data_IF_010168808163
#
_entry.id   IF_010168808163
#
_cell.length_a   1.000
_cell.length_b   1.000
_cell.length_c   1.000
_cell.angle_alpha   90.00
_cell.angle_beta   90.00
_cell.angle_gamma   90.00
#
_symmetry.space_group_name_H-M   'P 1'
#
loop_
_entity.id
_entity.type
_entity.pdbx_description
1 polymer ?
#
# COMPACT_ATOMS: atom_id res chain seq x y z
N UNK A 1 -11.80 36.26 45.97
CA UNK A 1 -11.77 36.33 46.79
C UNK A 1 -10.30 35.08 46.66
N UNK A 2 -9.08 35.15 47.23
CA UNK A 2 -8.47 34.08 47.52
C UNK A 2 -7.71 33.18 46.13
N UNK A 3 -6.53 32.94 46.22
CA UNK A 3 -5.47 33.08 46.87
C UNK A 3 -4.38 32.16 46.70
N UNK A 4 -3.06 32.56 46.38
CA UNK A 4 -1.38 32.04 46.39
C UNK A 4 -1.27 30.66 45.52
N UNK A 5 -0.17 30.20 45.50
CA UNK A 5 1.16 30.80 44.68
C UNK A 5 2.34 29.51 44.79
N UNK A 6 3.09 29.29 44.09
CA UNK A 6 4.33 29.19 43.81
C UNK A 6 5.24 29.39 42.54
N UNK A 7 5.97 30.11 42.64
CA UNK A 7 7.28 30.31 42.15
C UNK A 7 8.52 29.60 43.70
N UNK A 8 9.33 29.63 43.61
CA UNK A 8 10.97 29.23 42.60
C UNK A 8 11.52 28.32 43.08
N UNK A 9 12.49 27.99 42.38
CA UNK A 9 13.85 27.82 42.55
C UNK A 9 14.91 27.42 41.45
N UNK A 10 15.68 28.11 40.95
CA UNK A 10 16.83 28.02 39.75
C UNK A 10 18.17 28.28 41.11
N UNK A 11 19.20 27.07 40.97
CA UNK A 11 20.22 27.47 41.63
C UNK A 11 21.25 27.15 40.73
N UNK A 12 22.41 27.98 40.60
CA UNK A 12 23.43 28.13 39.83
C UNK A 12 25.17 28.81 41.38
N UNK A 13 26.05 28.45 40.17
CA UNK A 13 27.46 28.74 40.64
C UNK A 13 28.14 27.03 41.08
N UNK A 14 29.48 27.03 40.39
CA UNK A 14 30.49 28.24 39.54
C UNK A 14 31.47 27.20 39.13
N UNK A 15 32.44 27.68 38.25
CA UNK A 15 34.02 27.60 38.24
C UNK A 15 34.14 27.29 36.67
N UNK A 16 34.77 28.65 36.10
CA UNK A 16 36.49 28.75 36.12
C UNK A 16 37.19 27.76 34.84
N UNK A 17 38.44 28.45 34.51
CA UNK A 17 38.50 29.46 33.92
C UNK A 17 39.96 28.56 32.63
N UNK A 18 39.64 29.21 31.50
CA UNK A 18 41.34 29.26 30.45
C UNK A 18 41.14 30.13 29.30
N UNK A 19 42.25 31.02 28.94
CA UNK A 19 42.41 31.60 28.04
C UNK A 19 43.14 30.83 26.83
N UNK A 20 42.73 31.50 25.68
CA UNK A 20 43.86 31.38 24.25
C UNK A 20 43.45 32.28 23.32
N UNK A 21 44.16 32.73 23.03
CA UNK A 21 44.00 33.62 21.94
C UNK A 21 44.39 33.21 20.18
N UNK A 22 43.66 34.68 19.51
CA UNK A 22 44.38 34.99 18.08
C UNK A 22 42.52 34.71 17.16
N UNK A 23 42.63 35.42 16.27
CA UNK A 23 43.35 36.91 15.52
C UNK A 23 42.88 36.66 14.48
N UNK A 24 43.00 38.65 13.74
CA UNK A 24 42.44 38.80 12.45
C UNK A 24 41.13 39.75 12.27
N UNK A 25 41.79 41.32 12.80
CA UNK A 25 40.73 41.97 12.13
C UNK A 25 41.32 42.24 10.47
N UNK A 26 40.69 42.64 9.79
CA UNK A 26 40.59 43.45 8.19
C UNK A 26 39.49 44.65 7.99
N UNK A 27 39.65 45.58 8.68
CA UNK A 27 38.77 46.65 8.61
C UNK A 27 39.51 47.33 6.78
N UNK A 28 38.38 47.45 6.01
CA UNK A 28 39.12 48.94 5.38
C UNK A 28 37.59 49.93 5.63
N UNK A 29 37.84 51.07 5.89
CA UNK A 29 37.83 52.37 5.43
C UNK A 29 37.66 52.37 4.41
N UNK A 30 37.13 53.75 3.59
CA UNK A 30 36.03 54.60 4.28
C UNK A 30 35.75 55.29 3.03
N UNK A 31 34.24 55.85 2.82
CA UNK A 31 34.38 56.92 1.72
C UNK A 31 32.68 57.44 2.73
N UNK A 32 32.54 58.51 3.48
CA UNK A 32 31.53 59.09 3.84
C UNK A 32 31.14 60.15 2.57
N UNK A 33 29.58 60.10 2.22
CA UNK A 33 29.22 61.33 1.00
C UNK A 33 27.69 61.17 1.43
N UNK A 34 27.60 62.35 2.49
CA UNK A 34 26.51 63.18 2.41
C UNK A 34 25.32 63.04 1.51
N UNK A 35 24.43 62.83 1.32
CA UNK A 35 23.00 63.24 0.92
C UNK A 35 21.46 62.53 1.32
N UNK A 36 20.89 63.32 1.56
CA UNK A 36 19.23 62.69 1.39
C UNK A 36 18.46 61.45 2.04
N UNK A 37 18.12 62.21 2.95
CA UNK A 37 17.35 61.35 3.98
C UNK A 37 15.61 61.04 2.35
N UNK A 38 15.33 59.87 2.09
CA UNK A 38 14.17 59.44 1.61
C UNK A 38 13.95 58.66 2.65
N UNK A 39 12.42 59.22 2.98
CA UNK A 39 11.97 58.20 4.51
C UNK A 39 11.07 57.41 3.77
N UNK A 40 11.64 55.92 3.33
CA UNK A 40 10.85 54.91 3.47
C UNK A 40 11.10 54.18 4.63
N UNK A 41 9.99 54.03 5.67
CA UNK A 41 10.25 53.48 6.76
C UNK A 41 9.17 52.02 6.65
N UNK A 42 10.22 51.05 6.20
CA UNK A 42 9.89 49.95 6.12
C UNK A 42 10.08 49.34 6.96
N UNK A 43 8.55 49.37 7.54
CA UNK A 43 8.43 48.42 9.28
C UNK A 43 8.41 46.90 9.03
N UNK A 44 9.48 46.71 9.93
CA UNK A 44 9.84 45.02 9.73
C UNK A 44 8.54 44.44 10.39
N UNK A 45 8.04 43.60 9.22
CA UNK A 45 6.62 43.01 9.90
C UNK A 45 7.22 41.97 10.87
N UNK A 46 6.84 42.77 12.33
CA UNK A 46 6.93 41.78 13.10
C UNK A 46 5.91 40.60 12.76
N UNK A 47 7.05 39.38 12.92
CA UNK A 47 6.99 37.76 13.13
C UNK A 47 5.70 37.60 14.26
N UNK A 48 4.51 36.71 14.52
CA UNK A 48 4.07 36.40 15.46
C UNK A 48 5.10 35.76 16.47
N UNK A 49 6.61 34.99 16.15
CA UNK A 49 7.05 34.19 17.04
C UNK A 49 7.70 35.67 17.56
N UNK A 50 8.15 36.76 17.42
CA UNK A 50 8.46 37.97 18.28
C UNK A 50 7.75 38.29 19.17
N UNK A 51 6.33 38.44 19.17
CA UNK A 51 5.31 38.79 20.13
C UNK A 51 5.25 37.56 21.53
N UNK A 52 6.14 38.34 22.57
CA UNK A 52 5.56 37.72 23.56
C UNK A 52 4.76 37.45 24.40
N UNK A 53 3.23 38.03 24.10
CA UNK A 53 1.57 37.85 25.40
C UNK A 53 1.33 36.91 23.80
N UNK A 54 0.84 35.64 24.66
CA UNK A 54 0.23 34.52 23.92
C UNK A 54 -1.19 35.18 22.86
N UNK A 55 -1.98 36.14 23.39
CA UNK A 55 -3.24 36.32 23.17
C UNK A 55 -2.97 37.49 21.69
N UNK A 56 -2.25 38.09 21.96
CA UNK A 56 -1.74 39.19 21.04
C UNK A 56 -0.77 38.37 19.74
N UNK A 57 -0.24 37.55 20.25
CA UNK A 57 0.35 36.16 19.60
C UNK A 57 -0.38 35.70 18.35
N UNK A 58 -1.46 35.04 18.88
CA UNK A 58 -3.09 34.15 18.39
C UNK A 58 -3.51 34.81 17.64
N UNK A 59 -4.09 36.01 17.95
CA UNK A 59 -4.32 36.92 17.13
C UNK A 59 -3.98 37.53 15.69
N UNK A 60 -2.73 37.77 15.68
CA UNK A 60 -1.93 38.32 14.60
C UNK A 60 -1.54 37.25 13.53
N UNK A 61 -1.40 35.79 14.15
CA UNK A 61 -0.74 35.08 13.47
C UNK A 61 -2.76 34.45 12.89
N UNK A 62 -3.69 34.09 13.80
CA UNK A 62 -4.94 33.97 13.13
C UNK A 62 -5.41 35.26 11.55
N UNK A 63 -4.96 36.19 11.69
CA UNK A 63 -5.38 37.46 10.79
C UNK A 63 -4.79 37.06 9.90
N UNK A 64 -2.88 36.64 9.43
CA UNK A 64 -2.13 36.52 8.67
C UNK A 64 -2.62 34.92 8.37
N UNK A 65 -3.05 34.02 9.14
CA UNK A 65 -3.05 33.08 8.47
C UNK A 65 -4.76 33.17 7.42
N UNK A 66 -5.78 33.97 7.83
CA UNK A 66 -6.71 34.84 6.67
C UNK A 66 -6.41 35.08 5.63
N UNK A 67 -5.36 36.62 5.88
CA UNK A 67 -4.84 36.51 4.92
C UNK A 67 -4.16 35.97 3.75
N UNK A 68 -3.42 35.05 4.11
CA UNK A 68 -2.66 33.86 2.99
C UNK A 68 -3.78 33.18 2.72
N UNK A 69 -4.59 32.74 3.30
CA UNK A 69 -6.04 31.97 2.48
C UNK A 69 -6.93 32.78 1.45
N UNK A 70 -6.82 34.07 1.50
CA UNK A 70 -7.65 34.76 0.40
C UNK A 70 -6.41 34.85 -0.77
N UNK A 71 -5.25 35.24 -0.03
CA UNK A 71 -4.25 35.24 -1.41
C UNK A 71 -3.67 33.66 -1.86
N UNK A 72 -4.09 33.17 -1.00
CA UNK A 72 -4.12 31.59 -1.86
C UNK A 72 -5.21 31.54 -2.82
N UNK A 73 -6.77 31.99 -2.64
CA UNK A 73 -8.22 31.48 -3.42
C UNK A 73 -7.54 32.62 -4.64
N UNK A 74 -6.96 33.86 -4.10
CA UNK A 74 -6.81 34.80 -5.64
C UNK A 74 -5.94 34.60 -6.36
N UNK A 75 -4.84 33.75 -6.25
CA UNK A 75 -3.97 33.30 -7.00
C UNK A 75 -4.28 31.73 -7.71
N UNK A 76 -5.78 30.92 -6.70
CA UNK A 76 -6.06 29.43 -7.81
C UNK A 76 -6.78 30.69 -8.57
N UNK A 77 -7.24 31.58 -8.57
CA UNK A 77 -8.72 31.93 -9.46
C UNK A 77 -8.00 32.70 -10.35
N UNK A 78 -6.47 33.40 -10.83
CA UNK A 78 -5.82 33.99 -11.53
C UNK A 78 -5.23 32.83 -12.43
N UNK A 79 -4.71 31.71 -11.62
CA UNK A 79 -4.14 30.59 -12.45
C UNK A 79 -5.50 29.90 -13.35
N UNK A 80 -6.35 29.83 -13.00
CA UNK A 80 -7.68 28.84 -13.59
C UNK A 80 -8.35 29.85 -14.63
N UNK A 81 -7.99 31.04 -14.19
CA UNK A 81 -8.43 32.16 -15.61
C UNK A 81 -7.05 32.13 -16.63
N UNK A 82 -6.53 31.89 -16.07
CA UNK A 82 -4.91 31.79 -17.42
C UNK A 82 -5.40 30.36 -18.16
N UNK A 83 -4.97 29.39 -17.56
CA UNK A 83 -5.17 28.46 -18.04
C UNK A 83 -6.49 28.23 -19.02
N UNK A 84 -7.61 28.54 -18.70
CA UNK A 84 -8.98 28.67 -19.33
C UNK A 84 -8.11 30.02 -20.84
N UNK A 85 -7.94 30.70 -20.45
CA UNK A 85 -7.02 31.92 -21.15
C UNK A 85 -6.24 30.91 -22.72
N UNK A 86 -5.19 30.54 -21.96
CA UNK A 86 -4.24 29.62 -22.87
C UNK A 86 -4.89 28.26 -23.74
N UNK A 87 -6.04 27.58 -23.23
CA UNK A 87 -6.60 26.79 -24.19
C UNK A 87 -8.15 27.29 -25.04
N UNK A 88 -8.17 28.88 -24.72
CA UNK A 88 -9.22 29.54 -25.60
C UNK A 88 -8.07 30.21 -27.03
N UNK A 89 -6.97 30.45 -26.29
CA UNK A 89 -5.98 30.96 -27.28
C UNK A 89 -4.94 29.89 -28.24
N UNK A 90 -5.33 28.89 -27.78
CA UNK A 90 -4.32 27.46 -28.51
C UNK A 90 -2.95 27.20 -28.37
N UNK A 91 -2.53 27.92 -26.57
CA UNK A 91 -1.45 27.63 -26.54
C UNK A 91 -1.13 26.95 -25.09
N UNK A 92 0.18 26.13 -25.17
CA UNK A 92 -0.16 24.96 -24.06
C UNK A 92 -0.24 25.32 -22.88
N UNK A 93 -0.80 25.03 -21.59
CA UNK A 93 -1.43 25.31 -20.07
C UNK A 93 0.09 24.66 -19.95
N UNK A 94 0.32 26.22 -18.63
CA UNK A 94 1.80 25.35 -18.15
C UNK A 94 1.92 24.58 -17.04
N UNK A 95 3.18 23.62 -17.38
CA UNK A 95 2.89 22.44 -16.43
C UNK A 95 2.47 22.60 -15.39
N UNK A 96 1.49 22.38 -14.46
CA UNK A 96 1.85 21.89 -13.04
C UNK A 96 2.62 21.20 -12.30
N UNK A 97 3.48 21.94 -11.57
CA UNK A 97 4.67 22.07 -10.50
C UNK A 97 3.96 20.25 -9.94
N UNK A 98 4.06 18.70 -10.05
CA UNK A 98 3.33 17.41 -9.47
C UNK A 98 3.79 18.09 -7.98
N UNK A 99 3.23 17.97 -7.11
CA UNK A 99 3.08 17.32 -5.76
C UNK A 99 4.15 16.47 -4.97
N UNK A 100 5.03 16.38 -4.10
CA UNK A 100 5.60 15.69 -3.62
C UNK A 100 4.76 14.95 -2.58
N UNK A 101 4.63 13.84 -3.27
CA UNK A 101 4.20 12.95 -2.26
C UNK A 101 5.01 11.96 -1.63
N UNK A 102 4.84 10.87 -0.95
CA UNK A 102 5.79 10.16 -0.51
C UNK A 102 6.33 8.67 -1.37
N UNK A 103 5.11 8.59 -2.33
CA UNK A 103 5.93 7.71 -2.99
C UNK A 103 6.78 7.95 -4.21
N UNK A 104 6.55 9.20 -4.70
CA UNK A 104 7.60 10.54 -5.33
C UNK A 104 8.47 10.36 -4.64
N UNK A 105 9.11 10.61 -3.76
CA UNK A 105 10.00 10.88 -3.00
C UNK A 105 10.16 9.67 -2.01
N UNK A 106 10.42 8.69 -2.68
CA UNK A 106 10.87 7.49 -2.21
C UNK A 106 12.35 7.33 -2.52
N UNK A 107 13.26 6.63 -1.32
CA UNK A 107 14.56 6.55 -1.68
C UNK A 107 14.77 5.04 -2.88
N UNK A 108 15.80 5.65 -3.86
CA UNK A 108 15.88 4.79 -4.78
C UNK A 108 16.73 3.59 -4.26
N UNK A 109 16.01 2.80 -4.74
CA UNK A 109 16.77 0.81 -3.81
C UNK A 109 16.87 0.37 -5.03
N UNK A 110 18.33 -0.44 -4.94
CA UNK A 110 19.05 -1.36 -5.57
C UNK A 110 18.25 -2.55 -6.40
N UNK A 111 17.48 -3.13 -5.26
CA UNK A 111 16.39 -4.32 -5.06
C UNK A 111 15.49 -4.30 -6.12
N UNK A 112 14.82 -2.71 -6.41
CA UNK A 112 13.88 -2.74 -7.25
C UNK A 112 14.11 -3.66 -8.61
N UNK A 113 13.53 -4.97 -8.85
CA UNK A 113 13.05 -5.62 -10.00
C UNK A 113 12.97 -5.30 -11.21
N UNK A 114 13.79 -4.94 -12.59
CA UNK A 114 14.05 -4.40 -14.00
C UNK A 114 13.02 -5.48 -14.34
N UNK A 115 11.94 -5.01 -15.31
CA UNK A 115 11.56 -6.32 -15.68
C UNK A 115 11.98 -6.93 -16.84
N UNK A 116 12.76 -6.65 -17.12
CA UNK A 116 14.12 -7.42 -18.67
C UNK A 116 15.29 -7.82 -17.46
N UNK A 117 15.02 -8.49 -16.14
CA UNK A 117 16.40 -8.97 -15.52
C UNK A 117 16.06 -10.22 -15.64
N UNK A 118 17.74 -10.73 -16.54
CA UNK A 118 16.92 -12.50 -17.04
C UNK A 118 17.43 -13.02 -15.45
N UNK A 119 18.34 -12.78 -14.67
CA UNK A 119 18.68 -13.67 -13.68
C UNK A 119 17.34 -13.73 -12.66
N UNK A 120 16.72 -12.80 -12.46
CA UNK A 120 15.33 -12.85 -11.52
C UNK A 120 14.35 -14.15 -12.50
N UNK A 121 14.19 -13.79 -13.68
CA UNK A 121 13.79 -15.04 -14.48
C UNK A 121 14.46 -16.09 -14.00
N UNK A 122 15.57 -16.30 -14.11
CA UNK A 122 15.89 -18.24 -14.17
C UNK A 122 16.10 -18.24 -12.77
N UNK A 123 16.32 -17.64 -11.40
CA UNK A 123 16.03 -17.69 -10.53
C UNK A 123 14.83 -18.20 -9.84
N UNK A 124 14.01 -17.56 -10.15
CA UNK A 124 12.33 -17.42 -9.74
C UNK A 124 11.78 -19.14 -10.61
N UNK A 125 12.19 -19.89 -12.11
CA UNK A 125 12.35 -20.80 -12.58
C UNK A 125 12.48 -22.04 -11.60
N UNK A 126 13.67 -21.99 -11.56
CA UNK A 126 14.49 -22.85 -10.07
C UNK A 126 13.18 -22.62 -8.91
N UNK A 127 12.78 -21.83 -8.79
CA UNK A 127 12.18 -21.43 -7.41
C UNK A 127 11.50 -22.62 -6.69
N UNK A 128 11.09 -22.75 -5.19
CA UNK A 128 10.45 -23.63 -4.87
C UNK A 128 9.10 -24.10 -5.32
N UNK A 129 8.51 -22.65 -5.51
CA UNK A 129 7.44 -22.48 -6.17
C UNK A 129 6.97 -22.87 -7.34
N UNK A 130 7.63 -23.17 -8.12
CA UNK A 130 8.01 -23.08 -9.58
C UNK A 130 6.95 -24.17 -10.11
N UNK A 131 6.86 -25.45 -9.71
CA UNK A 131 6.13 -26.32 -10.10
C UNK A 131 4.28 -26.24 -9.84
N UNK A 132 4.10 -25.56 -8.79
CA UNK A 132 2.68 -25.25 -8.27
C UNK A 132 2.53 -23.76 -9.49
N UNK A 133 3.33 -22.88 -9.93
CA UNK A 133 2.54 -21.99 -10.96
C UNK A 133 2.92 -22.53 -11.98
N UNK A 134 3.61 -23.49 -12.50
CA UNK A 134 3.77 -23.69 -13.55
C UNK A 134 2.49 -24.96 -14.30
N UNK A 135 1.60 -25.13 -13.26
CA UNK A 135 0.53 -25.95 -13.07
C UNK A 135 1.01 -27.86 -13.01
N UNK A 136 1.75 -27.99 -12.76
CA UNK A 136 2.39 -29.27 -12.50
C UNK A 136 1.36 -30.08 -11.23
N UNK A 137 1.97 -29.17 -10.34
CA UNK A 137 0.88 -29.70 -9.04
C UNK A 137 -0.23 -28.42 -8.47
N UNK A 138 -1.77 -29.21 -8.46
CA UNK A 138 -2.44 -27.94 -7.94
C UNK A 138 -2.49 -27.72 -6.30
N UNK A 139 -2.29 -26.95 -6.11
CA UNK A 139 -2.25 -26.22 -4.80
C UNK A 139 -3.02 -27.03 -3.69
N UNK A 140 -2.56 -27.51 -2.87
CA UNK A 140 -3.31 -27.88 -1.93
C UNK A 140 -3.10 -27.24 0.12
N UNK A 141 -4.01 -26.26 0.62
CA UNK A 141 -3.52 -25.87 1.71
C UNK A 141 -4.13 -26.39 2.64
N UNK A 142 -3.15 -26.59 3.78
CA UNK A 142 -3.59 -27.25 5.30
C UNK A 142 -3.80 -25.94 6.25
N UNK A 143 -4.53 -25.05 6.92
CA UNK A 143 -5.23 -24.16 7.44
C UNK A 143 -4.87 -24.80 8.80
N UNK A 144 -4.72 -24.36 10.02
CA UNK A 144 -4.36 -24.67 11.46
C UNK A 144 -4.40 -23.46 12.39
N UNK A 145 -4.53 -23.41 13.66
CA UNK A 145 -4.54 -22.49 14.64
C UNK A 145 -2.99 -22.83 15.16
N UNK A 146 -3.28 -21.76 15.79
CA UNK A 146 -2.36 -21.80 17.79
C UNK A 146 -2.62 -22.86 18.26
N UNK A 147 -1.81 -23.44 19.26
CA UNK A 147 -2.47 -24.43 20.15
C UNK A 147 -3.46 -23.63 21.40
N UNK A 148 -3.36 -22.42 21.51
CA UNK A 148 -4.54 -21.87 22.43
C UNK A 148 -5.29 -20.84 21.62
N UNK A 149 -6.43 -21.58 20.80
CA UNK A 149 -6.79 -20.26 20.15
C UNK A 149 -8.61 -19.42 21.14
N UNK A 150 -8.19 -19.03 20.57
CA UNK A 150 -9.51 -18.19 20.78
C UNK A 150 -10.70 -18.51 19.57
N UNK A 151 -12.40 -18.10 19.97
CA UNK A 151 -13.59 -18.53 19.10
C UNK A 151 -13.56 -17.49 18.16
N UNK A 152 -12.77 -16.34 17.92
CA UNK A 152 -12.23 -15.48 16.62
C UNK A 152 -11.51 -16.25 15.54
N UNK A 153 -10.69 -17.25 16.26
CA UNK A 153 -9.46 -18.06 15.64
C UNK A 153 -10.66 -18.96 14.32
N UNK A 154 -11.20 -19.58 15.12
CA UNK A 154 -12.07 -21.02 13.61
C UNK A 154 -12.92 -19.65 12.59
N UNK A 155 -13.77 -18.96 13.57
CA UNK A 155 -14.52 -17.90 12.68
C UNK A 155 -13.82 -17.19 11.68
N UNK A 156 -12.58 -17.06 11.46
CA UNK A 156 -11.98 -16.19 10.49
C UNK A 156 -11.19 -17.11 9.63
N UNK A 157 -10.90 -18.23 10.32
CA UNK A 157 -10.49 -19.21 8.98
C UNK A 157 -11.45 -20.18 8.46
N UNK A 158 -12.92 -19.84 8.96
CA UNK A 158 -14.27 -20.58 7.89
C UNK A 158 -14.16 -19.42 6.61
N UNK A 159 -13.92 -18.12 7.13
CA UNK A 159 -13.82 -17.03 5.96
C UNK A 159 -12.73 -17.39 5.21
N UNK A 160 -11.29 -17.58 5.56
CA UNK A 160 -10.10 -18.45 4.83
C UNK A 160 -10.50 -19.19 3.49
N UNK A 161 -10.92 -20.02 4.42
CA UNK A 161 -11.40 -21.64 3.40
C UNK A 161 -12.55 -20.81 2.52
N UNK A 162 -13.44 -20.29 2.79
CA UNK A 162 -13.99 -19.65 1.55
C UNK A 162 -13.42 -18.84 0.21
N UNK A 163 -12.12 -18.00 0.86
CA UNK A 163 -11.21 -18.03 -0.16
C UNK A 163 -10.82 -18.51 -0.70
N UNK A 164 -9.87 -19.28 -0.37
CA UNK A 164 -8.63 -20.00 -0.77
C UNK A 164 -9.36 -21.19 -1.29
N UNK A 165 -9.35 -21.61 -2.49
CA UNK A 165 -9.05 -23.18 -3.33
C UNK A 165 -8.52 -24.08 -2.67
N UNK A 166 -9.08 -25.22 -2.48
CA UNK A 166 -8.13 -26.47 -1.94
C UNK A 166 -7.84 -26.72 -0.69
N UNK A 167 -8.78 -25.38 0.29
CA UNK A 167 -7.74 -25.20 1.71
C UNK A 167 -8.87 -26.08 2.52
N UNK A 168 -8.24 -26.78 3.29
CA UNK A 168 -8.81 -27.73 4.76
C UNK A 168 -7.82 -27.45 5.52
N UNK A 169 -9.39 -27.34 6.75
CA UNK A 169 -8.88 -27.00 8.39
C UNK A 169 -8.57 -28.17 9.07
N UNK A 170 -7.61 -28.51 9.79
CA UNK A 170 -7.79 -29.24 10.80
C UNK A 170 -6.74 -28.48 12.37
N UNK A 171 -7.91 -28.75 12.94
CA UNK A 171 -7.33 -28.68 14.51
C UNK A 171 -6.21 -28.65 15.20
N UNK A 172 -5.51 -27.69 15.63
CA UNK A 172 -4.31 -28.26 15.93
C UNK A 172 -4.16 -29.05 17.29
N UNK A 173 -5.17 -29.05 17.68
CA UNK A 173 -4.71 -29.68 19.16
C UNK A 173 -3.69 -29.35 20.02
N UNK A 174 -3.16 -30.10 20.63
CA UNK A 174 -1.76 -29.94 21.47
C UNK A 174 -0.85 -30.31 20.68
N UNK A 175 -0.56 -30.54 18.91
CA UNK A 175 0.20 -30.82 18.22
C UNK A 175 1.39 -29.79 18.08
N UNK A 176 2.60 -30.04 18.53
CA UNK A 176 3.59 -29.02 17.80
C UNK A 176 3.67 -28.85 16.38
N UNK A 177 3.90 -27.72 16.33
CA UNK A 177 4.30 -27.64 14.80
C UNK A 177 4.75 -28.05 13.84
N UNK A 178 6.31 -28.25 14.43
CA UNK A 178 6.94 -29.66 13.23
C UNK A 178 6.65 -30.83 12.92
N UNK A 179 5.79 -31.91 14.01
CA UNK A 179 4.63 -32.67 13.82
C UNK A 179 3.72 -32.87 12.91
N UNK A 180 3.07 -31.32 12.81
CA UNK A 180 2.01 -31.08 11.53
C UNK A 180 3.08 -30.65 10.81
N UNK A 181 4.13 -30.33 10.47
CA UNK A 181 4.70 -30.17 9.10
C UNK A 181 4.85 -31.33 9.20
N UNK A 182 5.39 -32.25 9.53
CA UNK A 182 6.30 -33.84 9.02
C UNK A 182 4.78 -34.20 8.56
N UNK A 183 3.25 -34.14 8.79
CA UNK A 183 1.80 -34.53 8.98
C UNK A 183 1.47 -33.81 7.58
N UNK A 184 1.93 -33.12 7.49
CA UNK A 184 1.62 -32.01 5.99
C UNK A 184 1.84 -32.58 4.89
N UNK A 185 3.45 -32.94 4.83
CA UNK A 185 4.47 -33.74 3.95
C UNK A 185 4.11 -34.94 3.43
N UNK A 186 3.83 -35.56 4.56
CA UNK A 186 3.38 -36.80 4.27
C UNK A 186 1.59 -37.26 3.67
N UNK A 187 1.32 -35.76 3.46
CA UNK A 187 -0.03 -36.34 2.98
C UNK A 187 -0.17 -35.09 1.63
N UNK A 188 1.16 -34.87 0.93
CA UNK A 188 1.40 -34.27 -0.29
C UNK A 188 0.42 -32.50 0.10
N UNK A 189 0.68 -32.29 0.95
CA UNK A 189 0.03 -30.61 0.94
C UNK A 189 1.45 -30.01 0.77
N UNK A 190 0.75 -28.36 -0.57
CA UNK A 190 1.94 -27.88 -0.69
C UNK A 190 2.22 -26.32 0.15
N UNK A 191 1.26 -26.30 1.16
CA UNK A 191 1.21 -24.75 1.96
C UNK A 191 0.49 -25.41 3.04
N UNK A 192 1.30 -24.50 4.17
CA UNK A 192 0.79 -25.07 5.93
C UNK A 192 0.65 -23.31 6.11
N UNK A 193 -1.19 -22.97 6.73
CA UNK A 193 -1.51 -21.81 7.04
C UNK A 193 -1.75 -22.14 8.81
N UNK A 194 -0.81 -20.89 9.49
CA UNK A 194 -0.96 -20.88 10.95
C UNK A 194 -1.50 -19.75 11.22
N UNK A 195 -3.10 -19.55 11.42
CA UNK A 195 -3.55 -18.81 12.50
C UNK A 195 -2.98 -18.47 13.27
N UNK A 196 -2.26 -17.43 14.21
CA UNK A 196 -1.65 -16.82 15.41
C UNK A 196 -3.15 -16.04 16.38
N UNK A 197 -3.64 -16.46 17.13
CA UNK A 197 -4.50 -15.48 18.05
C UNK A 197 -3.99 -15.74 19.16
N UNK A 198 -3.55 -14.28 19.96
CA UNK A 198 -3.32 -13.90 21.22
C UNK A 198 -4.72 -13.53 22.22
N UNK A 199 -4.00 -14.06 23.16
CA UNK A 199 -4.88 -13.48 24.86
C UNK A 199 -4.63 -12.22 25.16
N UNK A 200 -5.01 -11.18 24.58
CA UNK A 200 -4.34 -9.61 25.30
C UNK A 200 -5.24 -10.07 26.74
N UNK A 201 -4.56 -10.13 27.86
CA UNK A 201 -4.79 -9.77 29.00
C UNK A 201 -5.94 -8.53 29.32
N UNK A 202 -7.02 -8.71 30.16
CA UNK A 202 -8.29 -7.35 30.24
C UNK A 202 -7.87 -5.99 30.24
N UNK A 203 -6.35 -5.78 30.72
CA UNK A 203 -6.27 -4.63 31.39
C UNK A 203 -6.21 -3.54 30.85
N UNK A 204 -6.00 -3.15 29.50
CA UNK A 204 -6.40 -2.47 28.40
C UNK A 204 -7.04 -1.99 27.49
N UNK A 205 -8.59 -2.65 28.30
CA UNK A 205 -9.53 -2.34 27.27
C UNK A 205 -10.76 -1.80 27.62
N UNK A 206 -10.47 -0.59 28.23
CA UNK A 206 -11.57 0.11 28.88
C UNK A 206 -12.50 1.22 28.62
N UNK A 207 -12.49 0.81 26.84
CA UNK A 207 -12.64 1.34 26.05
C UNK A 207 -13.78 0.85 24.52
N UNK A 208 -13.60 -0.55 24.52
CA UNK A 208 -14.73 -1.28 23.74
C UNK A 208 -14.74 -2.48 24.42
N UNK A 209 -16.14 -2.90 24.29
CA UNK A 209 -16.74 -3.84 25.23
C UNK A 209 -16.76 -5.19 24.32
N UNK A 210 -16.18 -5.47 23.10
CA UNK A 210 -16.03 -6.33 22.20
C UNK A 210 -14.99 -6.91 21.92
N UNK A 211 -14.60 -8.41 22.96
CA UNK A 211 -13.71 -9.10 22.75
C UNK A 211 -12.31 -8.98 22.59
N UNK A 212 -11.69 -9.09 23.89
CA UNK A 212 -10.11 -9.20 24.27
C UNK A 212 -9.23 -10.29 23.29
N UNK A 213 -9.66 -11.08 22.20
CA UNK A 213 -9.14 -11.69 21.70
C UNK A 213 -8.80 -11.51 20.30
N UNK A 214 -7.48 -11.27 19.77
CA UNK A 214 -7.07 -10.55 18.43
C UNK A 214 -5.99 -11.66 17.38
N UNK A 215 -6.46 -11.87 16.47
CA UNK A 215 -5.99 -12.46 15.72
C UNK A 215 -4.28 -11.56 15.01
N UNK A 216 -3.36 -11.47 16.07
CA UNK A 216 -2.12 -10.77 15.31
C UNK A 216 -1.22 -11.40 14.89
N UNK A 217 -1.14 -12.69 14.03
CA UNK A 217 -0.15 -13.19 13.20
C UNK A 217 -0.70 -14.39 12.61
N UNK A 218 -0.29 -13.97 11.39
CA UNK A 218 -0.52 -15.40 10.18
C UNK A 218 1.00 -15.95 9.71
N UNK A 219 0.96 -17.01 9.84
CA UNK A 219 2.32 -17.70 9.04
C UNK A 219 2.18 -18.54 8.02
N UNK A 220 3.08 -18.62 7.09
CA UNK A 220 2.60 -19.58 5.84
C UNK A 220 3.95 -20.21 5.43
N UNK A 221 3.93 -20.99 5.36
CA UNK A 221 5.02 -22.31 4.85
C UNK A 221 4.95 -22.65 3.98
N UNK A 222 5.83 -22.89 2.96
CA UNK A 222 6.10 -23.67 1.78
C UNK A 222 6.32 -24.91 1.83
N UNK A 223 5.49 -25.97 1.42
CA UNK A 223 5.97 -27.33 1.58
C UNK A 223 6.31 -28.03 0.14
N UNK A 224 7.29 -28.89 0.38
CA UNK A 224 8.02 -29.73 1.51
C UNK A 224 8.85 -28.90 2.01
N UNK A 225 10.21 -28.16 1.13
CA UNK A 225 11.67 -27.55 1.37
C UNK A 225 11.45 -26.11 1.34
N UNK A 226 9.86 -25.71 1.40
CA UNK A 226 10.09 -23.92 0.54
C UNK A 226 10.01 -23.21 1.91
N UNK A 227 9.52 -21.79 2.05
CA UNK A 227 9.80 -21.10 2.98
C UNK A 227 8.61 -20.62 3.75
N UNK A 228 9.13 -19.91 4.92
CA UNK A 228 8.52 -19.84 5.95
C UNK A 228 8.17 -17.74 6.40
N UNK A 229 7.08 -17.78 5.97
CA UNK A 229 6.42 -16.15 5.90
C UNK A 229 5.68 -15.96 7.05
N UNK A 230 6.41 -15.03 7.90
CA UNK A 230 5.66 -14.70 9.14
C UNK A 230 5.19 -13.24 9.12
N UNK A 231 3.95 -13.30 9.29
CA UNK A 231 2.94 -11.95 8.84
C UNK A 231 2.91 -11.38 10.22
N UNK A 232 2.77 -10.18 10.28
CA UNK A 232 1.26 -9.38 11.95
C UNK A 232 -0.17 -9.13 11.19
N UNK A 233 -0.32 -9.49 11.97
CA UNK A 233 -1.90 -9.33 11.06
C UNK A 233 -2.70 -8.23 12.18
N UNK A 234 -3.48 -7.15 10.94
CA UNK A 234 -3.75 -6.13 11.70
C UNK A 234 -5.11 -5.58 10.91
N UNK A 235 -6.06 -5.06 11.39
CA UNK A 235 -7.17 -4.27 11.17
C UNK A 235 -8.22 -5.51 10.21
N UNK A 236 -8.35 -6.66 11.27
CA UNK A 236 -9.58 -7.44 10.82
C UNK A 236 -10.51 -7.47 10.79
N UNK A 237 -11.39 -7.28 9.63
CA UNK A 237 -12.80 -7.27 10.05
C UNK A 237 -13.09 -8.39 9.21
N UNK A 238 -14.36 -8.61 10.06
CA UNK A 238 -14.82 -10.58 9.21
C UNK A 238 -15.88 -9.71 8.13
N UNK A 239 -16.02 -10.86 7.22
CA UNK A 239 -17.19 -10.69 6.29
C UNK A 239 -18.43 -10.02 6.70
N UNK A 240 -18.85 -10.82 8.28
CA UNK A 240 -19.94 -10.37 8.81
C UNK A 240 -20.61 -9.16 9.15
N UNK A 241 -18.95 -8.46 9.51
CA UNK A 241 -19.10 -7.29 10.28
C UNK A 241 -18.59 -5.99 9.24
N UNK A 242 -18.78 -6.90 7.71
CA UNK A 242 -18.75 -5.75 6.43
C UNK A 242 -20.52 -4.98 6.12
N UNK A 243 -20.33 -3.60 6.02
CA UNK A 243 -21.72 -3.40 5.31
C UNK A 243 -21.80 -3.50 4.42
N UNK A 244 -22.98 -4.26 3.54
CA UNK A 244 -23.50 -4.43 2.28
C UNK A 244 -22.93 -5.26 1.51
N UNK A 245 -22.31 -6.58 2.56
CA UNK A 245 -20.97 -7.62 2.13
C UNK A 245 -21.75 -8.15 1.06
N UNK A 246 -21.17 -9.37 -0.02
CA UNK A 246 -22.01 -10.04 -1.10
C UNK A 246 -22.05 -11.53 -0.20
N UNK A 247 -22.31 -12.25 -1.51
CA UNK A 247 -22.35 -14.05 -0.62
C UNK A 247 -20.71 -14.30 -1.71
N UNK A 248 -19.87 -15.02 -1.25
CA UNK A 248 -18.61 -15.85 -2.07
C UNK A 248 -19.37 -17.01 -3.23
N UNK A 249 -18.99 -16.96 -3.76
CA UNK A 249 -19.54 -17.99 -5.08
C UNK A 249 -18.19 -19.28 -5.08
N UNK A 250 -18.98 -20.21 -5.30
CA UNK A 250 -17.63 -21.36 -5.12
C UNK A 250 -16.77 -21.25 -6.73
N UNK A 251 -16.68 -20.20 -7.41
CA UNK A 251 -15.72 -19.93 -8.79
C UNK A 251 -14.53 -19.70 -8.12
N UNK A 252 -13.40 -20.03 -8.86
CA UNK A 252 -11.97 -19.98 -8.40
C UNK A 252 -11.77 -18.27 -8.56
N UNK A 253 -10.94 -17.37 -7.15
CA UNK A 253 -10.53 -15.92 -7.58
C UNK A 253 -9.77 -15.71 -8.71
N UNK A 254 -9.66 -14.78 -9.35
CA UNK A 254 -8.53 -13.84 -9.93
C UNK A 254 -7.52 -13.55 -9.04
N UNK A 255 -6.40 -13.26 -9.08
CA UNK A 255 -5.39 -12.95 -8.26
C UNK A 255 -4.57 -11.38 -9.01
N UNK A 256 -5.13 -10.57 -7.96
CA UNK A 256 -4.09 -9.58 -8.07
C UNK A 256 -2.78 -9.23 -7.52
N UNK A 257 -1.70 -9.06 -7.27
CA UNK A 257 -0.86 -8.66 -7.01
C UNK A 257 -0.13 -7.43 -7.28
N UNK A 258 -0.20 -5.82 -6.46
CA UNK A 258 0.36 -4.86 -6.63
C UNK A 258 1.06 -4.51 -6.35
N UNK A 259 2.26 -3.44 -6.53
CA UNK A 259 3.46 -2.89 -5.60
C UNK A 259 4.00 -4.02 -5.15
N UNK A 260 4.48 -4.83 -5.40
CA UNK A 260 5.37 -6.16 -5.18
C UNK A 260 6.60 -5.72 -6.25
N UNK A 261 7.59 -5.10 -5.83
CA UNK A 261 8.26 -4.32 -6.79
C UNK A 261 10.10 -4.83 -6.37
N UNK A 262 10.38 -4.96 -5.24
CA UNK A 262 11.87 -5.28 -4.79
C UNK A 262 12.04 -7.22 -5.05
N UNK A 263 12.96 -7.44 -4.86
CA UNK A 263 13.44 -8.80 -5.29
C UNK A 263 12.75 -9.32 -3.86
N UNK A 264 12.59 -9.07 -2.76
CA UNK A 264 11.59 -9.59 -1.77
C UNK A 264 10.79 -9.99 -1.49
N UNK A 265 9.86 -8.30 -2.57
CA UNK A 265 8.34 -7.79 -2.77
C UNK A 265 7.98 -9.49 -3.87
N UNK A 266 8.92 -9.52 -4.77
CA UNK A 266 8.24 -10.46 -5.73
C UNK A 266 8.52 -11.98 -5.40
N UNK A 267 9.23 -12.21 -4.20
CA UNK A 267 9.33 -13.51 -3.56
C UNK A 267 8.16 -14.16 -2.68
N UNK A 268 7.84 -12.81 -2.07
CA UNK A 268 6.66 -12.68 -1.09
C UNK A 268 5.32 -13.21 -2.15
N UNK A 269 5.47 -12.20 -3.08
CA UNK A 269 4.22 -12.18 -4.07
C UNK A 269 4.31 -13.57 -4.65
N UNK A 270 5.15 -14.42 -5.00
CA UNK A 270 5.31 -16.22 -5.73
C UNK A 270 4.38 -16.92 -4.59
N UNK A 271 5.40 -16.84 -2.96
CA UNK A 271 4.96 -17.39 -2.24
C UNK A 271 3.00 -17.07 -1.82
N UNK A 272 2.79 -16.17 -1.99
CA UNK A 272 1.15 -15.86 -2.04
C UNK A 272 0.56 -16.38 -3.05
N UNK A 273 1.24 -16.24 -4.48
CA UNK A 273 0.28 -16.84 -5.49
C UNK A 273 0.25 -18.27 -5.45
N UNK A 274 1.20 -19.25 -4.96
CA UNK A 274 1.91 -20.18 -4.66
C UNK A 274 -0.29 -21.09 -3.87
N UNK A 275 -0.41 -19.52 -3.23
CA UNK A 275 -1.68 -20.75 -2.22
C UNK A 275 -3.09 -20.93 -3.16
N UNK A 276 -3.17 -19.81 -4.79
CA UNK A 276 -4.27 -19.89 -5.47
C UNK A 276 -3.96 -20.86 -6.76
N UNK A 277 -5.01 -21.30 -7.30
CA UNK A 277 -5.04 -21.79 -8.24
C UNK A 277 -4.78 -20.79 -9.72
N UNK A 278 -3.82 -21.16 -10.43
CA UNK A 278 -3.29 -19.97 -11.70
C UNK A 278 -4.37 -20.06 -12.50
N UNK A 279 -4.88 -20.66 -13.19
CA UNK A 279 -6.34 -20.69 -13.93
C UNK A 279 -7.60 -20.07 -12.92
N UNK A 280 -7.79 -18.43 -13.27
CA UNK A 280 -9.13 -18.51 -12.61
C UNK A 280 -10.09 -18.64 -13.63
N UNK A 281 -11.46 -18.46 -13.07
CA UNK A 281 -12.58 -18.63 -13.52
C UNK A 281 -13.67 -17.10 -13.59
N UNK A 282 -13.02 -16.87 -15.09
CA UNK A 282 -14.16 -15.28 -14.97
C UNK A 282 -14.70 -14.90 -15.17
N UNK A 283 -16.14 -16.18 -15.09
CA UNK A 283 -17.47 -16.43 -15.08
C UNK A 283 -17.76 -15.98 -13.64
N UNK A 284 -17.17 -16.42 -12.25
CA UNK A 284 -17.54 -16.05 -10.97
C UNK A 284 -16.99 -14.38 -11.46
N UNK A 285 -16.11 -13.38 -11.92
CA UNK A 285 -15.64 -12.41 -11.62
C UNK A 285 -15.34 -12.16 -10.74
N UNK A 286 -14.27 -12.76 -9.93
CA UNK A 286 -14.53 -13.04 -8.48
C UNK A 286 -12.57 -12.68 -8.36
N UNK A 287 -12.80 -11.73 -7.45
CA UNK A 287 -11.03 -10.78 -7.39
C UNK A 287 -10.19 -11.37 -5.93
N UNK A 288 -9.68 -11.66 -6.10
CA UNK A 288 -8.47 -11.17 -4.62
C UNK A 288 -7.39 -10.72 -4.56
N UNK A 289 -7.51 -9.14 -4.08
CA UNK A 289 -6.29 -8.50 -4.15
C UNK A 289 -5.31 -8.33 -2.97
N UNK A 290 -4.33 -8.56 -3.50
CA UNK A 290 -2.83 -8.19 -2.22
C UNK A 290 -2.35 -7.08 -2.67
N UNK A 291 -2.73 -5.64 -2.21
CA UNK A 291 -2.22 -4.46 -2.54
C UNK A 291 -1.21 -3.87 -1.51
N UNK A 292 0.26 -4.28 -2.34
CA UNK A 292 1.39 -3.30 -1.00
C UNK A 292 1.48 -2.03 -0.81
N UNK A 293 1.52 -1.39 0.03
CA UNK A 293 1.66 0.08 0.15
C UNK A 293 2.46 -0.04 0.93
N UNK A 294 3.45 0.59 1.18
CA UNK A 294 4.19 1.00 2.38
C UNK A 294 4.66 -0.03 2.86
N UNK A 295 4.99 -1.25 2.81
CA UNK A 295 5.27 -2.44 3.78
C UNK A 295 4.01 -3.09 4.32
N UNK A 296 2.88 -2.01 4.19
CA UNK A 296 1.84 -3.10 4.20
C UNK A 296 0.79 -3.60 3.53
N UNK A 297 0.66 -5.05 3.15
CA UNK A 297 0.00 -5.58 2.13
C UNK A 297 -1.63 -5.91 2.84
N UNK A 298 -2.19 -4.90 2.14
CA UNK A 298 -3.87 -4.76 2.06
C UNK A 298 -4.20 -6.43 1.36
N UNK A 299 -5.03 -7.30 2.38
CA UNK A 299 -6.00 -7.97 1.60
C UNK A 299 -7.46 -7.72 1.47
N UNK A 300 -7.99 -7.75 -0.06
CA UNK A 300 -9.07 -7.55 0.04
C UNK A 300 -9.76 -8.75 -0.94
N UNK A 301 -10.96 -8.94 -0.92
CA UNK A 301 -12.04 -10.22 -1.52
C UNK A 301 -13.03 -8.95 -2.43
N UNK A 302 -13.37 -9.40 -3.54
CA UNK A 302 -14.09 -8.70 -3.97
C UNK A 302 -14.89 -9.15 -5.49
N UNK A 303 -16.21 -9.13 -5.68
CA UNK A 303 -16.93 -9.12 -6.67
C UNK A 303 -16.76 -7.87 -7.65
N UNK A 304 -16.39 -8.27 -9.21
CA UNK A 304 -16.70 -6.93 -9.96
C UNK A 304 -17.90 -7.06 -11.43
N UNK A 305 -18.36 -6.23 -11.57
CA UNK A 305 -19.02 -6.43 -12.67
C UNK A 305 -18.76 -4.89 -13.76
N UNK A 306 -18.62 -5.72 -15.40
CA UNK A 306 -18.51 -4.69 -16.12
C UNK A 306 -19.77 -3.88 -16.41
N UNK A 307 -19.58 -2.62 -15.95
CA UNK A 307 -20.23 -1.34 -16.86
C UNK A 307 -20.23 -0.97 -17.77
N UNK A 308 -20.88 -1.38 -18.84
CA UNK A 308 -20.61 -0.69 -20.43
C UNK A 308 -21.05 0.78 -20.01
N UNK A 309 -20.53 1.82 -20.28
CA UNK A 309 -20.70 3.30 -20.29
C UNK A 309 -21.18 3.14 -21.49
N UNK A 310 -22.10 3.46 -22.32
CA UNK A 310 -22.42 3.83 -23.76
C UNK A 310 -22.24 5.34 -23.49
N UNK A 311 -21.10 5.70 -24.04
CA UNK A 311 -20.56 7.21 -23.80
C UNK A 311 -21.89 7.61 -25.39
N UNK A 312 -22.75 8.42 -24.62
CA UNK A 312 -23.42 9.42 -25.81
C UNK A 312 -23.00 10.28 -26.44
N UNK A 313 -22.68 9.93 -27.68
CA UNK A 313 -22.16 11.02 -28.56
C UNK A 313 -23.13 12.25 -28.67
N UNK A 314 -22.72 12.85 -28.09
CA UNK A 314 -23.73 14.73 -27.99
C UNK A 314 -23.97 15.15 -29.83
N UNK A 315 -24.90 14.27 -30.18
CA UNK A 315 -25.55 14.40 -31.41
C UNK A 315 -25.72 16.22 -32.17
N UNK A 316 -25.18 16.79 -32.97
CA UNK A 316 -25.51 17.98 -33.37
C UNK A 316 -26.65 17.95 -33.63
N UNK A 317 -27.50 18.66 -33.55
CA UNK A 317 -29.11 18.91 -33.80
C UNK A 317 -28.92 19.32 -35.33
N UNK A 318 -29.11 18.68 -36.41
CA UNK A 318 -30.31 18.91 -37.25
C UNK A 318 -30.93 17.69 -37.88
N UNK A 319 -32.65 18.40 -38.20
CA UNK A 319 -33.15 17.87 -38.85
C UNK A 319 -33.15 18.12 -39.99
N UNK A 320 -33.58 17.03 -41.20
CA UNK A 320 -34.81 15.83 -41.37
C UNK A 320 -34.42 15.29 -42.56
N UNK A 321 -35.20 14.01 -41.87
CA UNK A 321 -35.21 13.04 -43.61
C UNK A 321 -34.16 12.06 -44.48
N UNK A 322 -34.13 10.75 -43.85
CA UNK A 322 -34.58 10.31 -44.71
C UNK A 322 -34.12 8.14 -44.57
N UNK A 323 -35.41 7.48 -44.26
CA UNK A 323 -35.32 5.90 -43.77
C UNK A 323 -34.54 5.56 -44.94
N UNK A 324 -33.11 4.82 -44.65
CA UNK A 324 -32.74 3.27 -45.15
C UNK A 324 -32.19 2.32 -44.03
N UNK A 325 -32.53 0.92 -44.06
CA UNK A 325 -32.63 0.19 -43.12
C UNK A 325 -30.90 -0.30 -43.22
N UNK A 326 -30.17 -0.21 -42.90
CA UNK A 326 -28.94 -0.88 -42.81
C UNK A 326 -28.41 -1.26 -41.48
N UNK A 327 -27.55 -2.50 -41.18
CA UNK A 327 -27.03 -2.82 -39.69
C UNK A 327 -25.92 -2.05 -39.17
N UNK A 328 -26.19 -1.26 -38.61
CA UNK A 328 -24.79 -0.56 -38.12
C UNK A 328 -24.24 -1.51 -36.93
N UNK A 329 -23.52 -2.20 -37.23
CA UNK A 329 -22.77 -3.08 -36.41
C UNK A 329 -22.41 -1.64 -35.13
N UNK A 330 -22.21 -2.14 -34.07
CA UNK A 330 -22.01 -1.00 -32.95
C UNK A 330 -20.84 -1.65 -32.76
N UNK A 331 -20.28 -0.76 -32.78
CA UNK A 331 -18.34 -1.54 -32.47
C UNK A 331 -18.16 -1.29 -31.02
N UNK A 332 -18.48 -2.61 -30.69
CA UNK A 332 -18.39 -2.71 -29.10
C UNK A 332 -17.42 -2.71 -28.63
N UNK A 333 -16.88 -1.13 -27.99
CA UNK A 333 -15.00 -0.85 -27.16
C UNK A 333 -15.94 -1.05 -25.64
N UNK A 334 -15.64 -2.42 -25.92
CA UNK A 334 -15.10 -3.02 -24.28
C UNK A 334 -13.99 -1.81 -24.00
N UNK A 335 -13.84 -0.94 -23.28
CA UNK A 335 -12.57 -0.34 -22.31
C UNK A 335 -12.03 -1.04 -22.01
N UNK A 336 -10.46 -1.84 -21.68
CA UNK A 336 -9.75 -2.19 -20.39
C UNK A 336 -8.92 -1.98 -19.29
N UNK A 337 -8.74 -1.50 -18.38
CA UNK A 337 -7.51 -1.00 -17.64
C UNK A 337 -7.27 -2.38 -16.60
N UNK A 338 -6.67 -2.92 -16.57
CA UNK A 338 -5.52 -3.73 -15.26
C UNK A 338 -4.59 -3.16 -15.36
N UNK A 339 -3.80 -2.57 -14.43
CA UNK A 339 -2.59 -2.57 -13.66
C UNK A 339 -1.92 -3.99 -14.23
N UNK A 340 -1.75 -4.47 -15.06
CA UNK A 340 -0.56 -5.30 -15.30
C UNK A 340 0.51 -4.97 -15.14
N UNK A 341 1.67 -4.89 -13.69
CA UNK A 341 2.89 -5.62 -13.78
C UNK A 341 3.19 -6.89 -13.70
N UNK A 342 3.60 -7.61 -14.59
CA UNK A 342 4.21 -8.65 -15.31
C UNK A 342 3.10 -9.54 -15.46
N UNK A 343 2.49 -9.41 -16.59
CA UNK A 343 2.15 -9.89 -18.19
C UNK A 343 2.87 -9.39 -19.27
N UNK A 344 3.87 -9.55 -19.77
CA UNK A 344 4.56 -9.15 -21.27
C UNK A 344 5.80 -10.03 -21.27
N UNK A 345 5.57 -11.19 -21.02
CA UNK A 345 6.56 -12.51 -21.17
C UNK A 345 6.23 -13.51 -21.74
N UNK A 346 4.85 -13.95 -20.91
CA UNK A 346 4.67 -15.16 -21.38
C UNK A 346 3.67 -15.87 -22.55
N UNK A 347 3.53 -14.88 -23.39
CA UNK A 347 2.96 -14.36 -24.38
C UNK A 347 3.84 -14.28 -26.16
N UNK A 348 4.90 -15.14 -25.94
CA UNK A 348 5.45 -15.57 -27.58
C UNK A 348 6.26 -17.15 -27.16
N UNK A 349 5.66 -17.60 -26.79
CA UNK A 349 5.97 -19.30 -27.06
C UNK A 349 5.15 -20.31 -28.06
N UNK A 350 3.90 -19.51 -28.53
CA UNK A 350 3.53 -20.04 -29.45
C UNK A 350 3.21 -19.69 -30.80
N UNK A 351 3.27 -20.38 -32.07
CA UNK A 351 4.05 -19.66 -33.33
C UNK A 351 2.76 -18.76 -33.80
N UNK A 352 4.13 -17.70 -34.97
CA UNK A 352 3.40 -17.75 -35.64
C UNK A 352 2.13 -17.41 -36.20
N UNK A 353 2.04 -15.70 -36.24
CA UNK A 353 1.13 -14.83 -37.95
C UNK A 353 1.47 -13.61 -37.38
N UNK A 354 2.72 -13.22 -38.04
CA UNK A 354 2.93 -11.26 -38.24
C UNK A 354 1.22 -11.05 -39.04
N UNK A 355 0.93 -10.62 -38.76
CA UNK A 355 0.04 -9.56 -39.49
C UNK A 355 -0.98 -8.29 -38.69
N UNK A 356 -1.16 -6.58 -38.30
CA UNK A 356 -1.71 -5.67 -38.39
C UNK A 356 -2.18 -5.50 -36.84
N UNK A 357 -1.24 -4.35 -36.05
CA UNK A 357 -2.34 -3.41 -35.77
C UNK A 357 -1.01 -2.44 -34.90
N UNK A 358 -0.81 -1.40 -35.73
CA UNK A 358 -0.67 -0.64 -34.42
C UNK A 358 -1.07 0.56 -34.07
N UNK A 359 -1.44 0.98 -33.00
CA UNK A 359 -2.33 1.91 -32.20
C UNK A 359 -3.59 1.14 -31.29
N UNK A 360 -3.03 1.24 -30.07
CA UNK A 360 -3.62 0.75 -28.74
C UNK A 360 -3.06 1.22 -27.41
N UNK A 361 -2.87 2.68 -27.30
CA UNK A 361 -2.60 3.32 -26.01
C UNK A 361 -3.72 2.60 -25.52
N UNK A 362 -4.17 1.59 -24.53
CA UNK A 362 -4.27 1.34 -23.18
C UNK A 362 -5.23 2.17 -22.61
N UNK A 363 -6.44 1.68 -21.60
CA UNK A 363 -6.93 1.86 -20.40
C UNK A 363 -8.38 1.65 -19.92
N UNK A 364 -8.63 1.35 -18.93
CA UNK A 364 -10.15 0.78 -18.38
C UNK A 364 -10.42 0.52 -17.08
N UNK A 365 -10.80 1.50 -15.84
CA UNK A 365 -10.99 0.86 -14.47
C UNK A 365 -12.30 -0.07 -14.19
N UNK A 366 -11.86 -1.45 -13.27
CA UNK A 366 -12.48 -1.82 -12.61
C UNK A 366 -13.23 -1.52 -11.32
N UNK A 367 -14.22 -1.40 -10.94
CA UNK A 367 -15.42 -0.80 -10.03
C UNK A 367 -15.24 -2.03 -8.98
N UNK A 368 -14.98 -2.14 -7.87
CA UNK A 368 -15.14 -3.24 -6.82
C UNK A 368 -16.78 -2.77 -6.23
N UNK A 369 -17.09 -3.76 -7.07
CA UNK A 369 -18.99 -3.15 -6.53
C UNK A 369 -19.54 -3.75 -5.29
N UNK A 370 -18.67 -5.03 -4.50
CA UNK A 370 -19.63 -5.62 -3.98
C UNK A 370 -18.05 -6.68 -3.02
N UNK A 371 -17.88 -6.60 -1.38
CA UNK A 371 -16.45 -7.01 -0.83
C UNK A 371 -17.19 -8.54 -0.15
N UNK A 372 -17.01 -9.40 -0.82
CA UNK A 372 -17.61 -11.08 -0.48
C UNK A 372 -16.62 -11.45 0.96
N UNK A 373 -15.50 -11.16 0.94
CA UNK A 373 -14.36 -11.70 2.50
C UNK A 373 -14.40 -10.99 3.25
N UNK A 374 -13.12 -11.87 4.22
CA UNK A 374 -12.65 -10.56 5.28
C UNK A 374 -11.76 -9.70 4.80
N UNK A 375 -11.24 -8.71 5.17
CA UNK A 375 -10.59 -7.09 5.39
C UNK A 375 -9.59 -7.64 6.36
N UNK A 376 -8.25 -7.24 5.78
CA UNK A 376 -7.09 -7.19 6.91
C UNK A 376 -5.87 -6.80 5.93
N UNK A 377 -4.80 -6.46 6.91
CA UNK A 377 -3.27 -6.10 6.27
C UNK A 377 -2.71 -6.67 7.17
N UNK A 378 -1.83 -7.46 6.62
CA UNK A 378 -0.64 -8.13 6.81
C UNK A 378 0.70 -7.02 6.74
N UNK A 379 1.29 -7.46 7.81
CA UNK A 379 3.16 -6.57 7.51
C UNK A 379 4.14 -7.19 7.69
N UNK A 380 4.82 -7.90 6.90
CA UNK A 380 5.86 -9.14 7.26
C UNK A 380 6.78 -8.83 8.02
N UNK A 381 7.13 -9.55 8.90
CA UNK A 381 8.21 -9.56 10.23
C UNK A 381 9.71 -10.43 9.92
N UNK A 382 9.16 -11.53 9.73
CA UNK A 382 10.19 -12.27 8.73
C UNK A 382 9.75 -13.04 7.91
N UNK A 383 11.19 -13.76 7.06
CA UNK A 383 10.85 -14.72 6.15
C UNK A 383 12.19 -14.93 6.37
N UNK A 384 12.14 -16.41 6.62
CA UNK A 384 12.95 -17.62 6.75
C UNK A 384 13.01 -18.84 5.65
N UNK A 385 14.38 -19.37 5.57
CA UNK A 385 14.61 -20.45 4.89
C UNK A 385 14.40 -21.61 5.45
N UNK A 386 13.59 -22.05 4.19
CA UNK A 386 12.75 -23.60 4.33
C UNK A 386 11.96 -23.71 5.36
N UNK A 387 11.30 -24.87 6.26
CA UNK A 387 10.27 -25.07 7.03
C UNK A 387 10.68 -24.44 8.56
N UNK A 388 9.19 -24.15 9.02
CA UNK A 388 9.59 -23.72 10.39
C UNK A 388 10.33 -23.98 11.04
N UNK A 389 11.79 -24.05 11.96
CA UNK A 389 12.58 -23.78 12.68
C UNK A 389 12.90 -22.72 13.53
N UNK A 390 12.73 -22.93 14.58
CA UNK A 390 12.88 -21.64 15.43
C UNK A 390 13.80 -21.28 16.42
N UNK A 391 14.90 -22.50 16.44
CA UNK A 391 15.94 -22.67 16.89
C UNK A 391 17.49 -22.25 16.32
N UNK A 392 17.03 -22.83 14.96
CA UNK A 392 19.06 -23.12 14.18
C UNK A 392 18.12 -21.81 12.77
N UNK A 393 17.03 -22.14 12.27
CA UNK A 393 16.51 -21.23 11.48
C UNK A 393 17.28 -20.14 10.45
N UNK A 394 17.75 -20.33 9.57
CA UNK A 394 18.28 -19.29 8.36
C UNK A 394 17.21 -18.14 8.35
N UNK A 395 17.48 -16.88 8.31
CA UNK A 395 16.55 -16.03 8.03
C UNK A 395 16.90 -15.38 6.74
N UNK A 396 16.12 -15.11 5.50
CA UNK A 396 16.73 -14.47 4.56
C UNK A 396 16.06 -12.89 4.90
N UNK A 397 15.35 -12.68 5.62
CA UNK A 397 14.88 -11.22 6.19
C UNK A 397 14.13 -11.19 7.55
N UNK A 398 14.60 -10.35 7.96
CA UNK A 398 13.57 -9.92 9.54
C UNK A 398 13.54 -8.38 9.77
N UNK A 399 12.12 -7.59 10.06
CA UNK A 399 12.25 -6.87 10.44
C UNK A 399 12.44 -6.50 11.70
N UNK A 400 13.05 -5.33 11.79
CA UNK A 400 13.56 -4.48 12.62
C UNK A 400 13.04 -3.96 13.01
N UNK A 401 12.79 -2.85 14.24
CA UNK A 401 12.84 -1.51 14.77
C UNK A 401 13.69 -0.19 14.13
N UNK A 402 14.71 -0.19 14.28
CA UNK A 402 15.35 0.68 13.46
C UNK A 402 15.32 0.64 11.94
N UNK A 403 14.43 -0.06 11.45
CA UNK A 403 13.89 0.05 9.73
C UNK A 403 12.66 1.26 9.62
N UNK A 404 12.22 0.71 10.87
CA UNK A 404 10.85 1.79 10.87
C UNK A 404 11.01 3.71 10.83
N UNK A 405 12.81 3.89 10.75
CA UNK A 405 13.20 5.26 10.95
C UNK A 405 13.22 6.21 9.76
N UNK A 406 13.57 5.45 8.53
CA UNK A 406 13.13 6.28 7.56
C UNK A 406 11.81 5.91 7.09
N UNK A 407 10.80 7.02 6.70
CA UNK A 407 9.74 7.23 6.40
C UNK A 407 9.50 7.27 4.92
N UNK A 408 10.73 6.96 3.82
CA UNK A 408 10.98 6.01 2.57
C UNK A 408 11.54 5.74 1.91
N UNK A 409 12.07 4.60 2.73
CA UNK A 409 12.13 3.36 2.60
C UNK A 409 11.30 2.31 2.77
N UNK A 410 10.96 0.93 1.87
CA UNK A 410 10.31 0.12 1.80
C UNK A 410 10.96 -1.11 1.10
N UNK A 411 10.31 -2.25 2.02
CA UNK A 411 11.19 -3.40 1.17
C UNK A 411 10.47 -4.73 0.75
N UNK A 412 9.14 -4.44 0.21
CA UNK A 412 8.53 -5.06 -0.60
C UNK A 412 8.09 -4.56 -1.70
#
# INVERSE_FOLDING_TARGET
MGGKRKGRENKGLEGEEDNMADGGYRSSASNSGHDNVDGSNAKRQLLPSMIKNKEKRSAVHAKLKHQKKLEKRKKIKARDAAEKRALELGEEPLVRKTPRTIENTRELDETICKPDDDELFVGNDADEFSSILKQEQTPKVLITTCRFNSTRGPAFITELLSVIPNAHYYKRGTYDLKKIVEYAKKRDFTSLIVVHSNRREPAVSILHEFDGFLIDALVIIGLPDGPTAHFKLSRLVLRKDIKNHGNPTSHEPELVLNNFTTRLGHRIARLLQSLFPVEPNFRGRRVVTFHNQRDFIFFRHHRYIFETKEVKQADSKGDVAKVSKGEKKSQEKTIVRLQYVIVEVLMWQIDGLQSALIGLEKHQSLMPNKECGPRFTLKLISLQHGTFDSKGGEYEWVHKPEMDTSRRRFFL
#
